data_IF_805911707040
#
_entry.id   IF_805911707040
#
_cell.length_a   1.000
_cell.length_b   1.000
_cell.length_c   1.000
_cell.angle_alpha   90.00
_cell.angle_beta   90.00
_cell.angle_gamma   90.00
#
_symmetry.space_group_name_H-M   'P 1'
#
loop_
_entity.id
_entity.type
_entity.pdbx_description
1 polymer ?
#
# COMPACT_ATOMS: atom_id res chain seq x y z
N UNK A 1 -25.53 0.14 3.08
CA UNK A 1 -25.45 -1.17 3.22
C UNK A 1 -24.21 -1.55 3.62
N UNK A 2 -24.24 -2.57 4.64
CA UNK A 2 -23.02 -3.17 4.59
C UNK A 2 -21.93 -3.62 4.03
N UNK A 3 -20.15 -4.04 4.11
CA UNK A 3 -20.08 -5.07 3.14
C UNK A 3 -20.29 -6.26 2.86
N UNK A 4 -20.29 -7.10 1.74
CA UNK A 4 -20.75 -8.29 1.46
C UNK A 4 -20.21 -9.36 2.63
N UNK A 5 -19.04 -8.88 2.89
CA UNK A 5 -17.56 -9.70 4.27
C UNK A 5 -17.54 -8.69 5.09
N UNK A 6 -17.75 -8.39 6.41
CA UNK A 6 -17.38 -7.88 7.47
C UNK A 6 -16.35 -7.69 7.44
N UNK A 7 -15.25 -8.53 7.57
CA UNK A 7 -13.90 -9.00 7.88
C UNK A 7 -12.85 -8.15 7.83
N UNK A 8 -12.98 -7.42 6.56
CA UNK A 8 -12.13 -7.01 5.79
C UNK A 8 -11.74 -5.27 5.85
N UNK A 9 -12.84 -4.67 6.00
CA UNK A 9 -13.00 -3.61 6.00
C UNK A 9 -14.16 -2.80 6.78
N UNK A 10 -14.66 -3.14 8.24
CA UNK A 10 -16.13 -3.09 8.41
C UNK A 10 -16.90 -1.93 8.84
N UNK A 11 -15.81 -0.71 8.47
CA UNK A 11 -16.17 0.55 8.79
C UNK A 11 -15.94 0.84 7.10
N UNK A 12 -15.44 0.89 6.52
CA UNK A 12 -15.55 0.73 5.21
C UNK A 12 -16.49 0.95 4.49
N UNK A 13 -16.26 1.85 2.74
CA UNK A 13 -17.43 1.98 2.24
C UNK A 13 -17.70 0.72 1.37
N UNK A 14 -19.08 0.44 0.75
CA UNK A 14 -19.64 -0.73 0.14
C UNK A 14 -18.40 -0.77 -1.20
N UNK A 15 -18.05 -1.75 -1.47
CA UNK A 15 -17.06 -2.09 -2.73
C UNK A 15 -17.97 -2.48 -3.85
N UNK A 16 -17.89 -1.52 -4.55
CA UNK A 16 -18.08 -1.07 -5.96
C UNK A 16 -16.88 -1.01 -6.99
N UNK A 17 -15.70 -0.82 -6.21
CA UNK A 17 -14.84 -0.03 -6.83
C UNK A 17 -13.94 -1.51 -8.55
N UNK A 18 -13.56 -0.69 -9.61
CA UNK A 18 -13.22 -2.03 -10.69
C UNK A 18 -11.77 -2.82 -10.55
N UNK A 19 -11.30 -2.25 -9.60
CA UNK A 19 -9.89 -2.97 -9.14
C UNK A 19 -9.49 -3.93 -7.59
N UNK A 20 -10.91 -4.05 -6.77
CA UNK A 20 -11.10 -4.85 -5.53
C UNK A 20 -12.38 -5.29 -5.54
N UNK A 21 -12.50 -6.55 -5.03
CA UNK A 21 -13.18 -7.34 -4.20
C UNK A 21 -13.78 -7.18 -2.43
N UNK A 22 -14.92 -7.26 -1.69
CA UNK A 22 -15.18 -7.22 -0.46
C UNK A 22 -14.00 -8.40 0.20
N UNK A 23 -13.21 -8.95 -0.57
CA UNK A 23 -12.28 -10.19 0.05
C UNK A 23 -10.69 -9.27 0.10
N UNK A 24 -10.69 -8.16 -0.20
CA UNK A 24 -8.93 -7.60 -0.76
C UNK A 24 -9.35 -5.94 0.24
N UNK A 25 -8.58 -5.60 1.06
CA UNK A 25 -8.23 -4.41 1.52
C UNK A 25 -8.27 -3.39 0.54
N UNK A 26 -8.99 -2.45 0.12
CA UNK A 26 -9.64 -1.38 -0.89
C UNK A 26 -8.18 -0.40 -0.43
N UNK A 27 -6.97 0.12 -1.47
CA UNK A 27 -5.59 0.65 -1.35
C UNK A 27 -6.44 2.39 -1.08
N UNK A 28 -7.53 2.50 -1.47
CA UNK A 28 -8.07 3.96 -1.35
C UNK A 28 -8.44 4.04 -0.11
N UNK A 29 -8.63 2.58 0.50
CA UNK A 29 -9.59 3.09 2.28
C UNK A 29 -8.51 3.44 2.93
N UNK A 30 -9.62 4.28 4.08
CA UNK A 30 -8.49 5.12 5.03
C UNK A 30 -7.77 4.26 5.99
N UNK A 31 -8.43 2.79 6.20
CA UNK A 31 -7.51 1.84 6.92
C UNK A 31 -6.23 1.04 6.47
N UNK A 32 -6.32 0.97 4.80
CA UNK A 32 -5.14 1.03 3.66
C UNK A 32 -3.95 2.27 3.56
N UNK A 33 -4.63 3.45 3.88
CA UNK A 33 -3.95 4.77 3.83
C UNK A 33 -3.28 4.87 5.09
N UNK A 34 -3.61 4.46 6.45
CA UNK A 34 -2.70 4.63 7.92
C UNK A 34 -1.32 3.56 7.16
N UNK A 35 -2.18 2.21 7.03
CA UNK A 35 -1.35 1.36 6.39
C UNK A 35 0.15 1.34 5.96
N UNK A 36 -0.20 2.37 4.93
CA UNK A 36 0.96 2.71 4.05
C UNK A 36 2.34 3.83 4.51
N UNK A 37 1.48 4.80 5.17
CA UNK A 37 1.59 6.26 5.99
C UNK A 37 2.30 5.41 7.23
N UNK A 38 2.10 4.46 8.00
CA UNK A 38 3.00 3.30 8.91
C UNK A 38 3.95 3.01 8.82
N UNK A 39 3.82 2.52 7.57
CA UNK A 39 5.24 1.43 6.40
C UNK A 39 6.14 2.49 6.37
N UNK A 40 5.80 3.78 5.47
CA UNK A 40 6.46 4.92 5.75
C UNK A 40 7.36 5.40 6.61
N UNK A 41 6.84 5.77 7.93
CA UNK A 41 7.38 6.29 9.00
C UNK A 41 7.94 5.52 9.63
N UNK A 42 7.92 3.57 9.74
CA UNK A 42 9.02 3.21 10.44
C UNK A 42 9.60 2.88 9.42
N UNK A 43 10.02 2.84 8.05
CA UNK A 43 11.44 2.75 7.34
C UNK A 43 11.91 3.74 7.56
N UNK A 44 11.76 5.34 7.07
CA UNK A 44 12.25 6.32 7.52
C UNK A 44 13.06 6.33 8.69
N UNK A 45 12.50 5.82 10.01
CA UNK A 45 13.07 5.85 11.16
C UNK A 45 14.27 4.83 11.16
N UNK A 46 13.69 3.78 11.06
CA UNK A 46 14.90 2.97 11.15
C UNK A 46 15.76 2.58 10.38
N UNK A 47 15.89 3.71 9.11
CA UNK A 47 16.82 3.60 8.37
C UNK A 47 17.60 5.30 7.92
N UNK A 48 17.12 6.05 9.19
CA UNK A 48 17.68 7.32 9.35
C UNK A 48 17.33 7.81 7.65
N UNK A 49 16.40 7.81 7.15
CA UNK A 49 16.36 8.05 5.54
C UNK A 49 15.30 9.48 5.23
N UNK A 50 15.28 10.69 4.24
CA UNK A 50 14.55 10.96 4.57
C UNK A 50 12.96 10.90 3.56
N UNK A 51 13.12 10.19 2.46
CA UNK A 51 11.78 9.28 1.84
C UNK A 51 12.07 7.88 1.77
N UNK A 52 10.82 7.27 0.74
CA UNK A 52 11.12 5.78 1.10
C UNK A 52 10.18 5.35 -0.03
N UNK A 53 10.01 4.63 -0.70
CA UNK A 53 9.31 4.18 -1.69
C UNK A 53 8.82 2.26 -1.49
N UNK A 54 7.96 2.07 -2.11
CA UNK A 54 7.74 0.40 -1.90
C UNK A 54 7.23 0.08 -3.45
N UNK A 55 7.83 -0.82 -3.65
CA UNK A 55 7.63 -1.43 -4.93
C UNK A 55 7.18 -2.90 -5.18
N UNK A 56 5.64 -2.95 -5.66
CA UNK A 56 5.37 -4.22 -5.85
C UNK A 56 6.35 -5.22 -6.40
N UNK A 57 6.76 -6.35 -6.04
CA UNK A 57 7.14 -7.17 -6.61
C UNK A 57 8.29 -7.78 -5.42
N UNK A 58 9.68 -8.18 -6.23
CA UNK A 58 10.78 -8.02 -5.07
C UNK A 58 11.79 -7.38 -5.09
N UNK A 59 12.50 -7.94 -4.11
CA UNK A 59 13.96 -6.76 -3.88
C UNK A 59 14.41 -6.81 -5.51
N UNK A 60 14.61 -7.98 -6.52
CA UNK A 60 15.02 -7.43 -7.76
C UNK A 60 14.52 -6.09 -8.92
N UNK A 61 12.77 -5.86 -8.03
CA UNK A 61 12.48 -5.29 -8.91
C UNK A 61 12.73 -3.95 -8.43
N UNK A 62 12.80 -3.77 -6.84
CA UNK A 62 13.72 -2.39 -6.70
C UNK A 62 14.67 -1.94 -6.64
N UNK A 63 16.04 -2.81 -7.45
CA UNK A 63 17.04 -2.51 -7.98
C UNK A 63 16.91 -1.94 -8.90
N UNK A 64 16.15 -2.69 -9.83
CA UNK A 64 15.70 -2.26 -11.35
C UNK A 64 14.98 -0.50 -11.19
N UNK A 65 14.48 -0.84 -10.69
CA UNK A 65 13.51 0.48 -10.30
C UNK A 65 14.60 1.48 -10.15
N UNK A 66 15.14 1.30 -9.07
CA UNK A 66 16.62 2.61 -8.82
C UNK A 66 17.50 2.53 -10.15
N UNK A 67 17.66 1.38 -10.78
CA UNK A 67 18.58 1.42 -12.13
C UNK A 67 17.66 2.53 -13.23
N UNK A 68 16.83 2.15 -13.44
CA UNK A 68 15.94 2.88 -14.41
C UNK A 68 15.71 4.37 -14.46
N UNK A 69 15.49 5.14 -12.90
CA UNK A 69 15.09 5.97 -12.55
C UNK A 69 16.52 6.63 -12.80
N UNK A 70 18.00 6.61 -12.47
CA UNK A 70 18.68 7.17 -12.19
C UNK A 70 20.27 6.69 -12.54
N UNK A 71 20.44 5.48 -13.04
CA UNK A 71 21.46 4.91 -14.11
C UNK A 71 21.81 4.99 -15.81
N UNK A 72 21.00 6.46 -15.94
CA UNK A 72 21.02 6.83 -17.09
C UNK A 72 22.06 7.21 -17.44
#
# INVERSE_FOLDING_TARGET
MPALLDSIDPEGMEEFSVVFTDRSLNHMSATFQQVMRDISDMLKEVYNADAVALIPGGGTYAMEAVARQFAR
#
